data_IF_242987803329
#
_entry.id   IF_242987803329
#
_cell.length_a   1.000
_cell.length_b   1.000
_cell.length_c   1.000
_cell.angle_alpha   90.00
_cell.angle_beta   90.00
_cell.angle_gamma   90.00
#
_symmetry.space_group_name_H-M   'P 1'
#
loop_
_entity.id
_entity.type
_entity.pdbx_description
1 polymer ?
#
# COMPACT_ATOMS: atom_id res chain seq x y z
N UNK A 1 3.39 1.81 29.14
CA UNK A 1 2.42 1.96 27.48
C UNK A 1 2.42 2.69 26.73
N UNK A 2 2.97 4.03 26.55
CA UNK A 2 3.50 4.92 25.86
C UNK A 2 4.38 4.27 24.70
N UNK A 3 5.48 3.76 24.99
CA UNK A 3 6.99 3.53 24.61
C UNK A 3 6.34 2.43 23.58
N UNK A 4 5.28 1.37 23.79
CA UNK A 4 4.70 0.81 22.75
C UNK A 4 3.94 1.15 21.66
N UNK A 5 3.16 2.06 22.36
CA UNK A 5 2.04 2.62 21.15
C UNK A 5 3.19 3.66 19.80
N UNK A 6 4.50 4.16 20.27
CA UNK A 6 4.96 4.60 19.49
C UNK A 6 5.90 3.98 18.59
N UNK A 7 6.08 3.23 18.87
CA UNK A 7 7.13 1.96 18.42
C UNK A 7 5.72 1.23 17.35
N UNK A 8 4.72 1.18 17.87
CA UNK A 8 3.83 1.06 16.63
C UNK A 8 3.26 1.59 15.44
N UNK A 9 2.97 3.12 15.94
CA UNK A 9 3.29 4.14 15.23
C UNK A 9 4.46 4.00 14.07
N UNK A 10 5.33 3.45 14.46
CA UNK A 10 6.47 3.80 13.56
C UNK A 10 6.68 2.66 12.74
N UNK A 11 6.06 1.32 13.10
CA UNK A 11 6.67 0.50 12.18
C UNK A 11 4.98 0.45 11.28
N UNK A 12 3.78 1.26 11.62
CA UNK A 12 2.30 1.04 10.43
C UNK A 12 2.59 2.21 9.34
N UNK A 13 2.20 2.10 8.04
CA UNK A 13 2.19 3.40 7.69
C UNK A 13 0.77 3.84 8.16
N UNK A 14 0.92 5.38 7.87
CA UNK A 14 -0.73 5.65 7.68
C UNK A 14 -1.58 5.55 6.89
N UNK A 15 -3.20 5.48 7.04
CA UNK A 15 -4.06 5.26 5.96
C UNK A 15 -3.87 6.07 5.03
N UNK A 16 -3.19 7.04 4.66
CA UNK A 16 -3.11 8.16 3.56
C UNK A 16 -1.87 7.40 2.84
N UNK A 17 -0.89 6.97 3.72
CA UNK A 17 0.24 6.02 3.31
C UNK A 17 -0.23 4.67 2.22
N UNK A 18 -0.65 4.54 3.05
CA UNK A 18 -1.03 2.64 2.64
C UNK A 18 -1.81 2.64 1.33
N UNK A 19 -2.66 3.93 1.39
CA UNK A 19 -3.68 4.26 0.08
C UNK A 19 -2.45 4.75 -0.94
N UNK A 20 -1.61 5.41 -0.82
CA UNK A 20 -0.86 5.90 -1.67
C UNK A 20 0.16 5.32 -2.47
N UNK A 21 1.22 4.23 -1.48
CA UNK A 21 2.35 2.78 -1.62
C UNK A 21 0.93 2.03 -2.44
N UNK A 22 -0.28 1.95 -2.63
CA UNK A 22 -1.18 0.75 -3.58
C UNK A 22 -1.11 1.55 -4.83
N UNK A 23 -1.76 2.79 -4.78
CA UNK A 23 -1.78 3.20 -5.91
C UNK A 23 -0.51 3.67 -6.64
N UNK A 24 0.21 3.84 -6.09
CA UNK A 24 2.09 3.52 -7.03
C UNK A 24 2.77 2.70 -7.19
N UNK A 25 2.15 1.68 -6.14
CA UNK A 25 2.49 -0.15 -6.62
C UNK A 25 1.96 0.00 -7.38
N UNK A 26 0.12 -0.30 -8.33
CA UNK A 26 -0.25 -0.60 -9.25
C UNK A 26 -0.18 0.34 -10.56
N UNK A 27 0.23 1.68 -10.43
CA UNK A 27 0.92 2.37 -11.45
C UNK A 27 1.96 1.62 -12.21
N UNK A 28 2.95 1.43 -10.99
CA UNK A 28 4.40 0.83 -11.84
C UNK A 28 3.86 -0.64 -11.73
N UNK A 29 3.23 -1.31 -11.27
CA UNK A 29 2.94 -2.62 -12.05
C UNK A 29 2.16 -2.51 -13.63
N UNK A 30 1.48 -1.60 -13.78
CA UNK A 30 0.91 -1.42 -14.92
C UNK A 30 1.94 -0.58 -15.81
N UNK A 31 2.94 0.02 -15.64
CA UNK A 31 3.92 0.51 -16.52
C UNK A 31 5.27 -0.41 -17.21
N UNK A 32 5.14 -1.86 -15.74
CA UNK A 32 5.76 -3.07 -16.28
C UNK A 32 4.91 -3.76 -17.07
N UNK A 33 3.92 -3.59 -17.08
CA UNK A 33 2.62 -4.00 -18.20
C UNK A 33 1.78 -5.46 -17.53
N UNK A 34 2.12 -5.48 -16.48
CA UNK A 34 0.93 -6.32 -15.55
C UNK A 34 -0.58 -5.61 -15.97
N UNK A 35 -1.49 -6.09 -16.37
CA UNK A 35 -2.53 -5.74 -16.50
C UNK A 35 -3.54 -6.54 -15.51
N UNK A 36 -4.20 -5.74 -14.74
CA UNK A 36 -5.52 -6.55 -13.65
C UNK A 36 -6.27 -7.41 -15.13
N UNK A 37 -5.89 -8.89 -15.30
CA UNK A 37 -6.84 -9.76 -15.99
C UNK A 37 -7.36 -10.22 -14.70
N UNK A 38 -8.69 -9.29 -14.24
CA UNK A 38 -9.61 -10.14 -13.56
C UNK A 38 -10.57 -10.80 -14.96
N UNK A 39 -10.43 -12.15 -14.98
CA UNK A 39 -11.45 -12.82 -15.48
C UNK A 39 -12.85 -12.30 -15.48
N UNK A 40 -13.50 -11.28 -15.94
CA UNK A 40 -15.14 -11.08 -15.70
C UNK A 40 -15.51 -11.81 -15.91
N UNK A 41 -16.35 -12.67 -15.02
CA UNK A 41 -17.95 -13.92 -14.51
C UNK A 41 -18.62 -13.06 -15.14
#
# INVERSE_FOLDING_TARGET
>A
MEKKKREKMRNTLTSAQEVNYQREFRMADRAAGFTDRRPRS
#
